data_IF_184061497179
#
_entry.id   IF_184061497179
#
_cell.length_a   1.000
_cell.length_b   1.000
_cell.length_c   1.000
_cell.angle_alpha   90.00
_cell.angle_beta   90.00
_cell.angle_gamma   90.00
#
_symmetry.space_group_name_H-M   'P 1'
#
loop_
_entity.id
_entity.type
_entity.pdbx_description
1 polymer ?
#
# COMPACT_ATOMS: atom_id res chain seq x y z
N UNK A 1 -29.97 -11.35 36.63
CA UNK A 1 -28.58 -11.08 36.39
C UNK A 1 -28.52 -10.37 35.30
N UNK A 2 -28.11 -9.28 34.79
CA UNK A 2 -27.83 -7.92 33.96
C UNK A 2 -26.59 -9.51 32.25
N UNK A 3 -27.65 -9.01 31.38
CA UNK A 3 -26.88 -9.80 29.86
C UNK A 3 -26.79 -8.83 29.02
N UNK A 4 -26.58 -7.26 29.65
CA UNK A 4 -25.25 -6.40 29.27
C UNK A 4 -23.75 -6.81 30.06
N UNK A 5 -24.14 -7.73 31.06
CA UNK A 5 -22.04 -8.06 30.92
C UNK A 5 -21.93 -8.90 30.39
N UNK A 6 -22.64 -10.12 29.55
CA UNK A 6 -22.16 -10.99 29.10
C UNK A 6 -21.72 -10.58 27.74
N UNK A 7 -22.36 -9.41 26.99
CA UNK A 7 -22.07 -8.91 25.77
C UNK A 7 -20.93 -8.35 26.16
N UNK A 8 -20.67 -7.53 26.90
CA UNK A 8 -19.11 -6.89 26.88
C UNK A 8 -18.26 -7.82 26.94
N UNK A 9 -18.18 -8.54 27.50
CA UNK A 9 -17.11 -9.92 28.35
C UNK A 9 -17.07 -10.69 26.71
N UNK A 10 -18.08 -11.26 26.10
CA UNK A 10 -17.93 -11.91 24.97
C UNK A 10 -17.16 -10.94 23.59
N UNK A 11 -17.66 -9.41 24.02
CA UNK A 11 -16.55 -8.86 22.91
C UNK A 11 -15.19 -8.65 23.06
N UNK A 12 -15.06 -8.28 24.30
CA UNK A 12 -13.55 -8.22 24.59
C UNK A 12 -12.66 -9.88 24.31
N UNK A 13 -13.30 -10.82 24.28
CA UNK A 13 -12.63 -11.79 24.30
C UNK A 13 -12.36 -12.05 22.72
N UNK A 14 -13.51 -11.29 22.03
CA UNK A 14 -13.30 -11.50 20.34
C UNK A 14 -12.26 -10.85 19.81
N UNK A 15 -11.64 -9.94 20.38
CA UNK A 15 -10.40 -8.92 20.10
C UNK A 15 -9.31 -9.07 20.15
N UNK A 16 -8.79 -10.66 20.53
CA UNK A 16 -8.10 -11.43 20.67
C UNK A 16 -6.57 -10.71 22.16
N UNK A 17 -5.35 -11.17 22.14
CA UNK A 17 -4.49 -10.59 23.38
C UNK A 17 -4.20 -9.33 22.16
N UNK A 18 -4.06 -8.23 23.65
CA UNK A 18 -3.67 -6.67 23.06
C UNK A 18 -2.23 -6.81 23.80
N UNK A 19 -1.46 -6.25 22.78
CA UNK A 19 0.09 -6.31 22.93
C UNK A 19 0.48 -4.93 23.09
N UNK A 20 0.67 -4.33 24.73
CA UNK A 20 1.46 -3.18 24.59
C UNK A 20 2.88 -2.66 24.29
N UNK A 21 3.49 -1.83 23.67
CA UNK A 21 4.59 -1.85 22.98
C UNK A 21 4.82 -0.14 23.36
N UNK A 22 6.22 0.01 23.99
CA UNK A 22 6.12 1.93 23.74
C UNK A 22 7.42 1.73 22.85
N UNK A 23 7.30 3.28 22.02
CA UNK A 23 8.11 3.64 21.02
C UNK A 23 9.08 5.28 21.25
N UNK A 24 9.86 5.25 20.87
CA UNK A 24 10.64 6.50 21.38
C UNK A 24 10.26 7.39 19.73
N UNK A 25 8.94 8.26 19.88
CA UNK A 25 8.80 9.49 18.30
C UNK A 25 10.26 10.60 18.55
N UNK A 26 10.96 10.49 17.08
CA UNK A 26 10.99 11.91 16.90
C UNK A 26 9.96 12.89 17.25
N UNK A 27 10.44 14.58 17.43
CA UNK A 27 9.70 15.74 17.87
C UNK A 27 9.30 15.48 17.15
N UNK A 28 9.37 15.63 15.56
CA UNK A 28 8.97 16.37 14.23
C UNK A 28 7.48 15.20 13.98
N UNK A 29 7.54 13.93 13.93
CA UNK A 29 6.55 12.92 13.89
C UNK A 29 5.51 13.04 15.04
N UNK A 30 6.37 12.99 16.13
CA UNK A 30 5.02 13.39 17.47
C UNK A 30 3.81 14.63 17.19
N UNK A 31 4.89 15.63 16.71
CA UNK A 31 3.58 17.19 16.25
C UNK A 31 3.29 16.70 15.32
N UNK A 32 3.02 15.90 14.14
CA UNK A 32 2.93 15.53 13.67
C UNK A 32 1.39 14.57 13.66
N UNK A 33 1.31 14.03 14.81
CA UNK A 33 0.33 13.07 15.43
C UNK A 33 -0.43 13.97 15.95
N UNK A 34 0.18 14.67 16.62
CA UNK A 34 -0.76 15.71 17.64
C UNK A 34 -1.61 16.62 16.61
N UNK A 35 -1.47 17.03 15.40
CA UNK A 35 -1.92 17.71 14.38
C UNK A 35 -3.08 16.57 13.67
N UNK A 36 -2.99 15.55 13.10
CA UNK A 36 -3.68 14.75 13.12
C UNK A 36 -4.95 14.41 13.83
N UNK A 37 -4.69 14.23 15.21
CA UNK A 37 -5.68 14.13 16.48
C UNK A 37 -6.38 15.20 15.94
N UNK A 38 -5.96 16.64 16.16
CA UNK A 38 -6.81 17.60 16.37
C UNK A 38 -7.52 17.48 14.77
N UNK A 39 -7.25 17.36 13.79
CA UNK A 39 -8.23 17.62 12.63
C UNK A 39 -9.01 16.53 12.60
N UNK A 40 -8.66 15.09 13.20
CA UNK A 40 -10.09 14.31 12.73
C UNK A 40 -10.58 13.91 14.47
N UNK A 41 -10.66 15.02 15.25
CA UNK A 41 -11.46 14.55 16.44
C UNK A 41 -11.28 13.30 17.54
N UNK A 42 -9.45 12.82 17.56
CA UNK A 42 -9.40 11.58 17.95
C UNK A 42 -8.72 11.84 19.48
N UNK A 43 -9.15 11.45 20.54
CA UNK A 43 -9.21 11.98 21.98
C UNK A 43 -8.05 11.40 22.58
N UNK A 44 -7.04 10.12 21.76
CA UNK A 44 -6.27 9.20 22.27
C UNK A 44 -4.86 9.17 21.02
N UNK A 45 -4.02 9.47 21.34
CA UNK A 45 -2.76 9.10 20.80
C UNK A 45 -2.52 7.41 20.30
N UNK A 46 -2.94 6.51 20.99
CA UNK A 46 -3.24 5.17 21.01
C UNK A 46 -4.34 4.67 19.59
N UNK A 47 -5.31 5.72 19.89
CA UNK A 47 -6.25 5.14 18.73
C UNK A 47 -6.37 6.08 17.30
N UNK A 48 -5.55 7.37 17.41
CA UNK A 48 -4.70 8.04 16.32
C UNK A 48 -3.64 6.47 15.44
N UNK A 49 -2.49 6.18 16.40
CA UNK A 49 -1.77 5.52 15.95
C UNK A 49 -2.30 4.71 15.16
N UNK A 50 -3.33 3.52 15.97
CA UNK A 50 -4.03 2.33 15.84
C UNK A 50 -4.40 2.91 13.93
N UNK A 51 -5.60 3.40 13.76
CA UNK A 51 -5.86 4.40 12.84
C UNK A 51 -5.33 4.49 11.55
N UNK A 52 -3.56 5.12 11.83
CA UNK A 52 -2.98 5.39 11.09
C UNK A 52 -2.07 4.05 10.68
N UNK A 53 -2.11 3.39 11.41
CA UNK A 53 -1.27 1.78 11.11
C UNK A 53 -2.42 1.03 10.76
N UNK A 54 -3.31 1.26 10.81
CA UNK A 54 -4.73 -0.17 9.95
C UNK A 54 -4.93 1.00 8.73
N UNK A 55 -4.76 2.55 8.30
CA UNK A 55 -5.18 2.72 7.11
C UNK A 55 -3.85 2.55 6.66
N UNK A 56 -2.69 2.96 6.98
CA UNK A 56 -1.35 2.43 6.01
C UNK A 56 -1.29 0.72 5.61
N UNK A 57 -2.02 -0.57 6.68
CA UNK A 57 -1.60 -1.78 6.54
C UNK A 57 -2.74 -2.08 5.05
N UNK A 58 -4.03 -1.26 5.29
CA UNK A 58 -5.20 -1.42 4.27
C UNK A 58 -4.83 -0.62 3.09
N UNK A 59 -4.57 0.33 2.89
CA UNK A 59 -3.99 1.59 2.20
C UNK A 59 -2.95 1.31 1.55
N UNK A 60 -2.07 0.22 1.64
CA UNK A 60 -1.13 -0.40 1.07
C UNK A 60 -1.61 -0.81 -0.37
N UNK A 61 -1.79 -0.62 -1.21
CA UNK A 61 -1.84 -0.97 -2.95
C UNK A 61 -0.47 -2.40 -2.85
N UNK A 62 -1.35 -3.31 -3.12
CA UNK A 62 -0.52 -4.83 -3.09
C UNK A 62 0.02 -5.01 -4.21
N UNK A 63 1.05 -4.98 -4.30
CA UNK A 63 1.78 -5.20 -5.80
C UNK A 63 0.63 -6.22 -6.67
N UNK A 64 -0.06 -6.86 -6.61
CA UNK A 64 -0.97 -7.36 -7.53
C UNK A 64 -2.02 -5.97 -7.73
N UNK A 65 -2.52 -5.19 -6.82
CA UNK A 65 -3.35 -4.15 -6.84
C UNK A 65 -2.59 -3.17 -7.56
N UNK A 66 -1.11 -2.78 -7.69
CA UNK A 66 -0.55 -2.03 -8.16
C UNK A 66 -0.56 -2.59 -9.81
N UNK A 67 -0.06 -3.80 -10.03
CA UNK A 67 0.48 -4.78 -11.46
C UNK A 67 -1.23 -4.49 -12.11
N UNK A 68 -2.48 -4.82 -11.31
CA UNK A 68 -3.87 -4.58 -11.88
C UNK A 68 -3.67 -3.08 -12.56
N UNK A 69 -3.97 -2.16 -11.56
CA UNK A 69 -4.05 -0.61 -12.00
C UNK A 69 -3.08 -0.18 -13.29
N UNK A 70 -1.94 -0.59 -12.83
CA UNK A 70 -0.76 -0.24 -14.16
C UNK A 70 -1.27 -0.77 -15.11
N UNK A 71 -1.44 -1.91 -15.52
CA UNK A 71 -2.24 -2.74 -16.35
C UNK A 71 -3.14 -2.13 -17.50
N UNK A 72 -3.98 -1.06 -16.29
CA UNK A 72 -5.57 -0.79 -17.25
C UNK A 72 -5.14 0.59 -17.75
N UNK A 73 -3.69 1.44 -17.35
CA UNK A 73 -3.21 2.48 -17.98
C UNK A 73 -2.88 2.43 -19.38
N UNK A 74 -2.62 3.83 -20.17
CA UNK A 74 -1.51 3.95 -21.20
C UNK A 74 -0.48 4.00 -21.04
N UNK A 75 0.68 3.54 -21.67
CA UNK A 75 2.12 3.49 -21.41
C UNK A 75 2.57 4.62 -20.53
N UNK A 76 2.18 5.93 -21.21
CA UNK A 76 2.67 7.03 -20.77
C UNK A 76 2.13 7.29 -19.21
N UNK A 77 0.47 7.59 -19.35
CA UNK A 77 0.18 7.39 -17.97
C UNK A 77 1.08 6.53 -17.13
N UNK A 78 1.24 4.72 -17.16
CA UNK A 78 1.75 4.20 -16.74
C UNK A 78 3.15 4.60 -15.99
N UNK A 79 3.87 5.04 -16.74
CA UNK A 79 4.77 5.65 -16.84
C UNK A 79 5.35 6.67 -15.31
N UNK A 80 4.47 7.49 -15.62
CA UNK A 80 3.88 8.51 -14.63
C UNK A 80 3.28 7.88 -13.43
N UNK A 81 2.35 7.30 -12.99
CA UNK A 81 2.12 6.69 -11.94
C UNK A 81 3.23 5.67 -11.70
N UNK A 82 4.14 4.74 -12.33
CA UNK A 82 5.30 4.27 -11.92
C UNK A 82 6.39 5.08 -11.26
N UNK A 83 6.74 6.26 -11.57
CA UNK A 83 7.89 7.01 -10.95
C UNK A 83 7.23 7.13 -9.37
N UNK A 84 7.90 7.08 -8.39
CA UNK A 84 8.27 6.86 -6.76
C UNK A 84 7.45 5.89 -6.35
N UNK A 85 6.20 4.54 -7.17
CA UNK A 85 5.82 4.16 -6.90
C UNK A 85 6.25 2.40 -5.69
N UNK A 86 6.38 2.47 -4.39
CA UNK A 86 6.89 1.33 -3.75
C UNK A 86 6.95 0.38 -3.77
N UNK A 87 6.02 -0.27 -4.97
CA UNK A 87 6.31 -1.44 -5.55
C UNK A 87 7.24 -1.90 -6.85
N UNK A 88 7.52 -0.34 -7.75
CA UNK A 88 7.86 -0.44 -9.07
C UNK A 88 9.28 -0.62 -8.54
N UNK A 89 10.72 -1.51 -9.42
CA UNK A 89 11.75 -1.51 -9.25
C UNK A 89 12.52 -0.10 -10.33
N UNK A 90 11.37 -0.24 -10.90
CA UNK A 90 11.97 0.95 -12.40
C UNK A 90 11.13 0.90 -14.06
N UNK A 91 11.22 0.95 -14.55
CA UNK A 91 10.92 1.28 -15.93
C UNK A 91 11.65 1.75 -16.96
N UNK A 92 11.40 0.80 -18.42
CA UNK A 92 12.31 0.82 -19.38
C UNK A 92 12.01 1.03 -20.79
N UNK A 93 11.82 2.13 -21.50
CA UNK A 93 11.65 2.16 -22.85
C UNK A 93 12.61 1.35 -23.50
N UNK A 94 11.80 0.85 -24.76
CA UNK A 94 12.81 0.41 -25.82
C UNK A 94 13.04 1.21 -27.15
N UNK A 95 14.53 1.01 -27.75
CA UNK A 95 14.64 1.74 -28.69
C UNK A 95 13.98 2.26 -29.54
N UNK A 96 13.23 1.51 -29.80
CA UNK A 96 12.00 1.89 -30.72
C UNK A 96 11.17 2.53 -30.44
N UNK A 97 11.02 3.07 -29.47
CA UNK A 97 9.87 4.47 -28.51
C UNK A 97 8.19 2.95 -28.23
N UNK A 98 8.03 2.13 -29.47
CA UNK A 98 6.96 1.62 -29.47
C UNK A 98 6.72 0.26 -28.29
N UNK A 99 7.41 0.33 -27.56
CA UNK A 99 7.59 -0.86 -26.26
C UNK A 99 8.05 -0.42 -25.17
N UNK A 100 7.10 -0.26 -23.93
CA UNK A 100 7.65 -0.13 -22.79
C UNK A 100 7.37 -1.23 -21.52
N UNK A 101 8.43 -1.16 -20.62
CA UNK A 101 7.69 -2.29 -19.76
C UNK A 101 8.08 -1.03 -18.41
N UNK A 102 7.88 -1.96 -17.05
CA UNK A 102 7.25 -1.66 -15.75
C UNK A 102 7.84 -2.88 -15.22
N UNK A 103 9.45 -2.92 -14.37
CA UNK A 103 9.21 -3.99 -13.50
C UNK A 103 8.66 -3.66 -12.13
N UNK A 104 8.20 -4.82 -11.53
CA UNK A 104 8.00 -4.50 -10.26
C UNK A 104 9.21 -5.56 -9.00
N UNK A 105 9.35 -4.85 -8.05
CA UNK A 105 9.94 -5.71 -6.96
C UNK A 105 9.62 -6.80 -6.34
N UNK A 106 8.61 -7.80 -6.99
CA UNK A 106 8.45 -8.93 -7.01
C UNK A 106 9.09 -9.63 -8.03
N UNK A 107 9.44 -8.77 -9.01
CA UNK A 107 10.01 -10.08 -10.59
C UNK A 107 9.36 -10.11 -11.56
N UNK A 108 8.05 -9.60 -10.94
CA UNK A 108 6.55 -9.32 -12.59
C UNK A 108 7.31 -8.06 -13.39
N UNK A 109 6.82 -8.28 -14.39
CA UNK A 109 7.64 -7.08 -15.09
C UNK A 109 6.01 -7.41 -16.57
N UNK A 110 5.76 -5.98 -16.51
CA UNK A 110 4.44 -5.55 -17.16
C UNK A 110 4.56 -4.56 -18.51
N UNK A 111 4.70 -5.25 -19.38
CA UNK A 111 5.10 -4.77 -20.90
C UNK A 111 3.55 -4.41 -21.55
N UNK A 112 4.13 -3.07 -22.41
CA UNK A 112 3.03 -2.15 -23.16
C UNK A 112 3.77 -2.54 -24.52
N UNK A 113 2.50 -2.60 -25.58
CA UNK A 113 3.05 -2.99 -27.04
C UNK A 113 1.68 -1.92 -27.28
N UNK A 114 2.20 -1.11 -28.13
CA UNK A 114 1.43 0.40 -28.82
C UNK A 114 0.22 1.13 -27.81
N UNK A 115 0.80 1.12 -27.09
CA UNK A 115 0.91 1.77 -25.61
C UNK A 115 -0.27 1.39 -24.86
N UNK A 116 -0.77 -0.30 -24.75
CA UNK A 116 -0.95 -0.88 -24.03
C UNK A 116 -0.32 -2.33 -23.59
N UNK A 117 -1.32 -2.73 -22.01
CA UNK A 117 -0.12 -3.84 -21.30
C UNK A 117 -0.69 -5.04 -22.06
N UNK A 118 0.72 -5.65 -22.36
CA UNK A 118 0.14 -7.12 -22.79
C UNK A 118 0.58 -8.39 -21.39
N UNK A 119 -0.99 -8.53 -21.10
CA UNK A 119 -1.10 -9.21 -20.22
C UNK A 119 -1.06 -10.48 -20.73
N UNK A 120 -0.10 -10.99 -21.08
CA UNK A 120 -0.09 -12.63 -21.59
C UNK A 120 0.93 -13.18 -20.36
N UNK A 121 -0.03 -14.03 -19.78
CA UNK A 121 0.88 -15.32 -18.74
C UNK A 121 2.25 -15.86 -18.77
N UNK A 122 2.79 -14.95 -19.47
CA UNK A 122 4.45 -15.96 -19.45
C UNK A 122 5.37 -15.28 -19.18
N UNK A 123 5.97 -15.89 -18.08
CA UNK A 123 7.42 -15.45 -17.75
C UNK A 123 8.75 -14.89 -18.41
N UNK A 124 8.78 -13.83 -18.61
CA UNK A 124 9.77 -13.45 -19.60
C UNK A 124 11.29 -13.60 -19.09
N UNK A 125 11.73 -14.79 -19.54
CA UNK A 125 13.19 -14.84 -18.86
C UNK A 125 14.01 -13.62 -19.31
N UNK A 126 14.62 -12.78 -18.31
CA UNK A 126 15.85 -12.11 -18.01
C UNK A 126 16.83 -12.64 -19.08
N UNK A 127 16.95 -12.14 -20.11
CA UNK A 127 18.02 -12.61 -21.17
C UNK A 127 19.60 -11.46 -20.13
N UNK A 128 20.39 -12.19 -19.48
CA UNK A 128 21.15 -11.04 -18.83
C UNK A 128 22.17 -10.50 -20.17
#
# INVERSE_FOLDING_TARGET
MCELAITAIEHFRAKGPTIRRVYNLPLDLHARLLNYMAATGIDTEVEAVRRLLSDELNNHETVDQAFSRLALMHADEAAIAACGHPHVEGFRWSDNRDDFAIFLRNGRVLQYVDGFARIDNLPVRAVL
#
